data_IF_632454137763
#
_entry.id   IF_632454137763
#
_cell.length_a   1.000
_cell.length_b   1.000
_cell.length_c   1.000
_cell.angle_alpha   90.00
_cell.angle_beta   90.00
_cell.angle_gamma   90.00
#
_symmetry.space_group_name_H-M   'P 1'
#
loop_
_entity.id
_entity.type
_entity.pdbx_description
1 polymer ?
#
# COMPACT_ATOMS: atom_id res chain seq x y z
N UNK A 1 -19.98 7.18 -13.22
CA UNK A 1 -19.74 7.54 -12.21
C UNK A 1 -19.05 6.10 -11.44
N UNK A 2 -17.96 6.09 -10.82
CA UNK A 2 -17.38 4.72 -9.72
C UNK A 2 -17.59 5.36 -8.43
N UNK A 3 -17.50 4.24 -7.58
CA UNK A 3 -17.37 3.90 -6.21
C UNK A 3 -15.51 4.22 -5.89
N UNK A 4 -15.40 4.64 -5.25
CA UNK A 4 -13.42 4.04 -4.96
C UNK A 4 -13.48 4.79 -3.28
N UNK A 5 -13.06 3.22 -2.95
CA UNK A 5 -12.76 3.35 -1.14
C UNK A 5 -11.37 3.77 -0.86
N UNK A 6 -10.96 4.58 -0.62
CA UNK A 6 -9.61 5.11 0.11
C UNK A 6 -9.28 4.37 1.13
N UNK A 7 -8.53 3.77 1.21
CA UNK A 7 -7.54 2.91 2.58
C UNK A 7 -6.51 3.94 3.01
N UNK A 8 -6.69 4.92 3.59
CA UNK A 8 -5.63 6.04 4.34
C UNK A 8 -6.09 7.03 3.86
N UNK A 9 -5.88 8.62 4.98
CA UNK A 9 -6.69 9.67 4.58
C UNK A 9 -5.87 11.04 4.72
N UNK A 10 -4.90 10.58 4.51
CA UNK A 10 -3.67 11.34 4.78
C UNK A 10 -3.48 12.82 3.97
N UNK A 11 -2.67 13.79 3.67
CA UNK A 11 -2.44 14.49 3.08
C UNK A 11 -2.26 14.05 1.41
N UNK A 12 -1.69 13.31 0.80
CA UNK A 12 -1.23 12.51 -0.42
C UNK A 12 -3.04 12.25 -0.31
N UNK A 13 -3.17 11.50 0.16
CA UNK A 13 -5.42 11.11 0.29
C UNK A 13 -5.63 12.46 -0.10
N UNK A 14 -5.54 13.15 0.43
CA UNK A 14 -6.70 14.54 0.28
C UNK A 14 -6.46 15.08 -1.02
N UNK A 15 -5.30 15.43 -1.83
CA UNK A 15 -5.06 15.26 -3.19
C UNK A 15 -5.36 14.89 -4.22
N UNK A 16 -5.62 13.20 -3.49
CA UNK A 16 -6.06 11.91 -4.55
C UNK A 16 -7.30 12.09 -4.78
N UNK A 17 -8.24 12.60 -3.67
CA UNK A 17 -9.53 12.53 -2.94
C UNK A 17 -10.32 14.03 -4.39
N UNK A 18 -9.60 15.27 -3.96
CA UNK A 18 -10.03 16.29 -4.74
C UNK A 18 -9.43 15.77 -6.16
N UNK A 19 -8.41 14.85 -6.95
CA UNK A 19 -8.54 15.28 -8.39
C UNK A 19 -9.31 14.06 -8.54
N UNK A 20 -9.73 13.13 -7.96
CA UNK A 20 -10.72 12.11 -8.47
C UNK A 20 -12.07 12.67 -8.59
N UNK A 21 -12.90 13.48 -7.64
CA UNK A 21 -13.87 14.28 -7.70
C UNK A 21 -14.09 15.13 -9.09
N UNK A 22 -13.27 16.13 -8.93
CA UNK A 22 -12.95 16.34 -10.32
C UNK A 22 -13.34 15.50 -11.48
N UNK A 23 -12.44 14.28 -11.33
CA UNK A 23 -13.28 13.15 -12.91
C UNK A 23 -14.21 12.60 -12.65
N UNK A 24 -15.76 13.56 -11.80
CA UNK A 24 -16.77 12.92 -11.10
C UNK A 24 -17.23 11.36 -10.70
N UNK A 25 -15.78 11.29 -9.90
CA UNK A 25 -15.93 9.66 -8.97
C UNK A 25 -16.30 10.02 -7.74
N UNK A 26 -16.92 9.20 -7.34
CA UNK A 26 -17.52 9.17 -5.69
C UNK A 26 -16.86 8.87 -4.85
N UNK A 27 -16.29 9.75 -3.49
CA UNK A 27 -15.13 8.89 -2.80
C UNK A 27 -15.34 8.85 -1.18
N UNK A 28 -15.16 7.35 -0.36
CA UNK A 28 -15.30 7.14 0.52
C UNK A 28 -13.87 7.25 0.89
N UNK A 29 -13.44 8.46 2.16
CA UNK A 29 -12.78 8.16 2.50
C UNK A 29 -12.25 7.76 4.11
N UNK A 30 -11.53 6.69 4.36
CA UNK A 30 -11.36 5.82 5.37
C UNK A 30 -10.11 5.75 5.81
N UNK A 31 -10.13 5.70 7.42
CA UNK A 31 -8.61 6.15 8.30
C UNK A 31 -9.50 5.45 9.71
N UNK A 32 -7.89 5.46 10.66
CA UNK A 32 -8.49 5.03 12.40
C UNK A 32 -9.00 6.00 13.12
N UNK A 33 -9.28 7.38 12.42
CA UNK A 33 -9.34 8.30 13.09
C UNK A 33 -10.32 9.46 12.80
N UNK A 34 -11.05 10.28 13.21
CA UNK A 34 -11.70 10.82 12.83
C UNK A 34 -11.26 12.14 12.14
N UNK A 35 -11.84 12.75 11.08
CA UNK A 35 -11.28 14.14 10.84
C UNK A 35 -9.90 14.05 9.41
N UNK A 36 -9.39 13.08 9.45
CA UNK A 36 -8.38 13.36 8.87
C UNK A 36 -8.54 13.87 7.69
N UNK A 37 -7.26 14.34 7.23
CA UNK A 37 -6.91 15.58 5.88
C UNK A 37 -7.99 15.10 4.50
N UNK A 38 -8.22 13.55 3.87
CA UNK A 38 -8.80 13.41 3.07
C UNK A 38 -10.45 13.31 3.50
N UNK A 39 -10.74 13.10 4.87
CA UNK A 39 -12.00 12.91 4.67
C UNK A 39 -12.85 14.42 5.06
N UNK A 40 -11.90 15.90 5.21
CA UNK A 40 -12.40 16.87 5.10
C UNK A 40 -13.29 16.85 3.89
N UNK A 41 -12.66 16.35 2.66
CA UNK A 41 -13.42 16.80 1.12
C UNK A 41 -13.66 15.42 0.61
N UNK A 42 -13.60 14.64 0.81
CA UNK A 42 -14.44 13.06 0.80
C UNK A 42 -15.62 13.10 0.87
N UNK A 43 -16.47 12.79 -0.34
CA UNK A 43 -18.21 12.20 -0.35
C UNK A 43 -18.62 11.71 1.21
N UNK A 44 -18.21 10.66 1.28
CA UNK A 44 -18.47 9.78 2.71
C UNK A 44 -17.10 9.34 3.00
N UNK A 45 -17.02 9.20 4.60
CA UNK A 45 -16.12 8.52 5.81
C UNK A 45 -16.68 7.54 6.04
N UNK A 46 -15.68 6.69 6.90
CA UNK A 46 -15.57 5.97 7.70
C UNK A 46 -14.09 5.77 8.62
N UNK A 47 -14.85 5.42 10.07
CA UNK A 47 -13.58 5.56 11.02
C UNK A 47 -13.36 3.69 11.44
N UNK A 48 -12.40 3.43 11.38
CA UNK A 48 -12.53 2.17 11.94
C UNK A 48 -10.83 1.62 12.01
N UNK A 49 -10.31 0.20 12.24
CA UNK A 49 -9.02 -0.16 12.58
C UNK A 49 -9.44 -1.21 10.93
N UNK A 50 -8.42 -0.80 10.26
CA UNK A 50 -8.14 -1.54 8.86
C UNK A 50 -7.11 -2.04 9.14
N UNK A 51 -6.75 -2.63 9.94
CA UNK A 51 -5.74 -3.98 10.55
C UNK A 51 -6.97 -5.05 10.85
N UNK A 52 -8.08 -4.68 11.29
CA UNK A 52 -9.12 -5.39 11.45
C UNK A 52 -9.52 -6.29 10.48
N UNK A 53 -9.56 -7.36 9.93
CA UNK A 53 -10.41 -7.96 7.95
C UNK A 53 -11.64 -7.83 8.32
N UNK A 54 -12.53 -8.07 9.40
CA UNK A 54 -14.01 -7.94 9.76
C UNK A 54 -14.66 -6.87 9.49
N UNK A 55 -13.94 -5.67 10.32
CA UNK A 55 -13.84 -4.20 10.27
C UNK A 55 -13.82 -3.89 8.60
N UNK A 56 -12.96 -4.21 7.89
CA UNK A 56 -12.50 -3.99 6.77
C UNK A 56 -13.51 -4.74 5.93
N UNK A 57 -13.91 -5.77 5.88
CA UNK A 57 -14.56 -6.32 4.85
C UNK A 57 -16.32 -5.92 5.05
N UNK A 58 -16.57 -5.45 6.12
CA UNK A 58 -18.13 -4.69 6.91
C UNK A 58 -17.97 -3.75 6.13
N UNK A 59 -16.80 -2.63 6.07
CA UNK A 59 -17.27 -1.48 4.98
C UNK A 59 -17.46 -1.86 3.89
N UNK A 60 -16.13 -2.33 3.10
CA UNK A 60 -16.63 -2.85 1.84
C UNK A 60 -17.91 -3.07 1.48
N UNK A 61 -18.39 -4.45 2.55
CA UNK A 61 -20.10 -4.67 1.78
C UNK A 61 -20.95 -3.66 2.11
N UNK A 62 -20.87 -2.57 2.96
CA UNK A 62 -21.42 -1.89 3.04
C UNK A 62 -21.92 -0.87 1.90
N UNK A 63 -20.42 -0.30 1.95
CA UNK A 63 -20.28 0.75 0.65
C UNK A 63 -20.61 0.06 -1.08
N UNK A 64 -20.12 -1.11 -0.84
CA UNK A 64 -19.82 -1.80 -2.76
C UNK A 64 -19.06 -0.86 -3.70
N UNK A 65 -17.96 -0.52 -2.84
CA UNK A 65 -16.87 -0.04 -4.48
C UNK A 65 -16.58 -0.12 -5.17
N UNK A 66 -16.36 -0.19 -6.77
CA UNK A 66 -16.10 -0.14 -7.17
C UNK A 66 -14.76 -0.68 -7.69
N UNK A 67 -13.79 0.22 -6.67
CA UNK A 67 -12.45 0.48 -7.17
C UNK A 67 -11.88 0.41 -4.92
N UNK A 68 -10.83 -0.17 -4.78
CA UNK A 68 -10.66 0.03 -3.65
C UNK A 68 -8.66 0.44 -3.92
N UNK A 69 -8.61 1.54 -3.08
CA UNK A 69 -7.33 2.33 -2.97
C UNK A 69 -6.47 2.45 -1.77
N UNK A 70 -5.54 1.05 -1.55
CA UNK A 70 -4.58 0.98 -0.70
C UNK A 70 -3.86 2.53 -0.57
N UNK A 71 -3.50 3.06 0.13
CA UNK A 71 -2.86 4.63 0.34
C UNK A 71 -2.08 4.32 1.55
N UNK A 72 -1.91 3.57 2.59
CA UNK A 72 -1.21 3.46 3.90
C UNK A 72 -0.96 1.76 4.11
N UNK A 73 -0.37 1.71 4.59
CA UNK A 73 0.30 0.61 4.91
C UNK A 73 -0.21 -0.52 6.65
N UNK A 74 -0.62 0.01 6.62
CA UNK A 74 -2.06 -0.10 8.17
C UNK A 74 -2.78 -1.21 7.73
N UNK A 75 -2.84 -1.64 6.76
CA UNK A 75 -4.12 -2.21 6.34
C UNK A 75 -3.97 -3.88 6.51
N UNK A 76 -4.83 -4.40 6.55
CA UNK A 76 -5.16 -6.02 6.44
C UNK A 76 -5.17 -6.27 5.15
N UNK A 77 -3.71 -6.41 4.46
CA UNK A 77 -2.90 -6.52 2.93
C UNK A 77 -3.77 -7.91 2.24
N UNK A 78 -3.86 -8.79 2.95
CA UNK A 78 -4.39 -10.30 2.88
C UNK A 78 -6.15 -10.31 2.26
N UNK A 79 -6.35 -9.54 2.99
CA UNK A 79 -8.39 -9.58 2.10
C UNK A 79 -8.29 -8.85 1.16
N UNK A 80 -6.80 -7.87 0.74
CA UNK A 80 -7.34 -7.72 -0.85
C UNK A 80 -7.21 -8.40 -1.87
N UNK A 81 -6.51 -9.70 -1.72
CA UNK A 81 -6.67 -10.69 -2.34
C UNK A 81 -8.50 -10.94 -2.67
N UNK A 82 -8.49 -11.61 -1.94
CA UNK A 82 -10.13 -11.56 -1.59
C UNK A 82 -11.10 -10.86 -2.63
N UNK A 83 -11.42 -9.73 -1.89
CA UNK A 83 -11.89 -8.26 -2.95
C UNK A 83 -11.57 -8.46 -3.91
N UNK A 84 -10.73 -8.95 -4.48
CA UNK A 84 -10.00 -8.46 -6.48
C UNK A 84 -10.82 -10.05 -7.02
N UNK A 85 -10.79 -11.49 -6.15
CA UNK A 85 -11.21 -12.34 -6.75
C UNK A 85 -13.15 -11.99 -6.28
N UNK A 86 -13.56 -11.11 -5.73
CA UNK A 86 -15.14 -11.12 -5.47
C UNK A 86 -15.33 -9.92 -7.08
N UNK A 87 -14.18 -9.49 -7.93
CA UNK A 87 -14.59 -8.35 -8.91
C UNK A 87 -14.11 -7.10 -9.01
N UNK A 88 -13.91 -7.05 -7.41
CA UNK A 88 -13.73 -5.41 -7.24
C UNK A 88 -12.04 -5.18 -7.79
N UNK A 89 -12.34 -3.76 -8.14
CA UNK A 89 -10.84 -3.76 -8.75
C UNK A 89 -9.51 -3.14 -7.75
N UNK A 90 -8.43 -3.59 -7.25
CA UNK A 90 -7.70 -3.15 -6.09
C UNK A 90 -6.50 -2.35 -6.82
N UNK A 91 -6.16 -0.83 -6.65
CA UNK A 91 -5.37 -0.21 -7.29
C UNK A 91 -3.83 0.50 -6.33
N UNK A 92 -2.70 0.49 -6.16
CA UNK A 92 -2.57 -0.87 -6.96
C UNK A 92 -2.65 -2.36 -6.66
N UNK A 93 -2.10 -3.37 -7.08
CA UNK A 93 -2.96 -4.90 -7.03
C UNK A 93 -2.62 -5.38 -5.79
N UNK A 94 -3.53 -6.15 -5.32
CA UNK A 94 -3.30 -6.12 -4.11
C UNK A 94 -1.71 -7.10 -3.64
N UNK A 95 -1.17 -8.47 -4.89
CA UNK A 95 0.38 -8.79 -4.81
C UNK A 95 0.99 -7.64 -5.12
N UNK A 96 0.50 -5.85 -5.73
CA UNK A 96 1.89 -5.31 -5.68
C UNK A 96 1.92 -4.26 -4.25
N UNK A 97 0.81 -4.13 -3.80
CA UNK A 97 1.08 -3.58 -2.10
C UNK A 97 1.01 -4.93 -1.12
N UNK A 98 1.76 -5.91 -1.44
CA UNK A 98 1.51 -6.64 -0.96
C UNK A 98 3.41 -6.98 -0.85
N UNK A 99 3.85 -6.78 -1.90
CA UNK A 99 5.73 -6.39 -1.69
C UNK A 99 5.64 -5.45 -1.76
N UNK A 100 5.38 -4.08 -1.75
CA UNK A 100 5.82 -2.65 -1.02
C UNK A 100 5.68 -3.00 0.55
N UNK A 101 4.70 -3.94 0.99
CA UNK A 101 4.77 -3.95 2.53
C UNK A 101 5.80 -4.76 2.82
N UNK A 102 6.13 -5.50 2.43
CA UNK A 102 7.80 -6.69 2.46
C UNK A 102 8.83 -6.48 1.90
N UNK A 103 9.31 -5.18 2.47
CA UNK A 103 10.86 -4.84 2.28
C UNK A 103 11.94 -5.91 1.88
N UNK A 104 11.99 -7.00 2.36
CA UNK A 104 12.91 -8.63 2.15
C UNK A 104 11.63 -8.80 0.48
N UNK A 105 10.93 -9.09 1.06
CA UNK A 105 10.22 -9.52 -0.95
C UNK A 105 10.21 -8.90 -1.93
N UNK A 106 10.43 -7.69 -1.65
CA UNK A 106 10.69 -6.49 -2.86
C UNK A 106 11.99 -6.78 -3.80
N UNK A 107 12.72 -7.30 -2.52
CA UNK A 107 14.53 -6.86 -2.95
C UNK A 107 14.61 -7.81 -3.46
N UNK A 108 14.43 -9.29 -3.22
CA UNK A 108 14.64 -10.70 -3.44
C UNK A 108 13.55 -10.93 -4.37
N UNK A 109 12.57 -10.57 -4.84
CA UNK A 109 12.06 -10.20 -6.72
C UNK A 109 13.28 -9.24 -7.33
N UNK A 110 13.84 -8.24 -6.94
CA UNK A 110 14.32 -7.48 -7.54
C UNK A 110 15.78 -8.16 -7.63
N UNK A 111 16.60 -8.49 -7.48
CA UNK A 111 17.44 -9.27 -6.78
C UNK A 111 17.56 -10.50 -8.05
N UNK A 112 16.47 -11.59 -7.37
CA UNK A 112 16.35 -12.74 -7.93
C UNK A 112 15.81 -13.32 -9.22
N UNK A 113 14.69 -12.47 -9.47
CA UNK A 113 14.06 -12.79 -10.89
C UNK A 113 14.05 -11.40 -12.25
N UNK A 114 14.61 -10.26 -11.43
CA UNK A 114 14.92 -9.17 -12.29
C UNK A 114 16.21 -8.74 -12.52
N UNK A 115 16.98 -9.69 -11.38
CA UNK A 115 18.94 -9.48 -12.10
C UNK A 115 18.90 -7.81 -11.75
N UNK A 116 18.16 -7.38 -11.07
CA UNK A 116 18.74 -5.90 -10.45
C UNK A 116 19.49 -6.04 -9.28
N UNK A 117 20.25 -4.74 -9.14
CA UNK A 117 20.94 -4.79 -8.16
C UNK A 117 20.65 -4.20 -6.84
N UNK A 118 20.14 -4.34 -5.57
CA UNK A 118 20.24 -4.17 -4.56
C UNK A 118 20.93 -4.56 -3.73
N UNK A 119 20.73 -3.36 -2.56
CA UNK A 119 20.99 -3.81 -0.97
C UNK A 119 20.97 -4.56 -0.30
N UNK A 120 22.17 -5.38 0.03
CA UNK A 120 22.05 -7.26 0.71
C UNK A 120 21.41 -6.41 2.12
N UNK A 121 20.46 -7.57 2.51
CA UNK A 121 19.42 -7.85 3.85
C UNK A 121 20.77 -8.62 4.54
N UNK A 122 21.10 -8.10 6.00
CA UNK A 122 21.84 -8.84 6.63
C UNK A 122 20.80 -9.11 7.98
N UNK A 123 20.50 -10.14 8.23
CA UNK A 123 19.48 -10.11 9.71
C UNK A 123 20.46 -10.25 10.68
N UNK A 124 20.20 -9.12 12.21
CA UNK A 124 21.03 -8.90 12.92
C UNK A 124 20.78 -10.19 14.23
N UNK A 125 21.62 -10.59 14.82
CA UNK A 125 21.37 -11.60 15.98
C UNK A 125 19.99 -11.12 16.48
N UNK A 126 19.49 -10.01 17.01
CA UNK A 126 18.63 -9.49 17.85
C UNK A 126 17.33 -8.76 16.81
N UNK A 127 16.91 -10.08 16.04
CA UNK A 127 15.49 -9.84 14.88
C UNK A 127 15.56 -8.90 14.30
N UNK A 128 15.71 -7.54 14.69
CA UNK A 128 16.12 -6.64 13.89
C UNK A 128 17.21 -6.53 12.64
N UNK A 129 15.79 -6.03 11.55
CA UNK A 129 16.27 -5.83 10.07
C UNK A 129 17.48 -4.23 9.97
N UNK A 130 18.08 -4.40 9.68
CA UNK A 130 19.48 -3.54 9.14
C UNK A 130 19.93 -3.82 7.71
N UNK A 131 19.87 -2.23 7.84
CA UNK A 131 20.27 -1.98 5.88
C UNK A 131 21.67 -2.02 5.97
N UNK A 132 22.64 -2.88 5.44
CA UNK A 132 23.94 -2.91 5.10
C UNK A 132 23.90 -2.43 3.54
N UNK A 133 24.30 -0.95 3.39
CA UNK A 133 25.46 -0.52 2.24
C UNK A 133 26.98 -1.44 2.35
N UNK A 134 26.77 -2.51 1.35
CA UNK A 134 27.56 -3.40 1.21
C UNK A 134 28.13 -2.09 -0.26
N UNK A 135 28.70 -1.14 0.11
CA UNK A 135 29.57 -0.60 -1.05
C UNK A 135 31.12 -1.64 -1.55
N UNK A 136 30.68 -2.05 -2.23
CA UNK A 136 31.46 -2.93 -2.94
C UNK A 136 32.97 -2.23 -3.63
N UNK A 137 33.74 -1.78 -3.04
CA UNK A 137 34.77 -1.43 -4.04
C UNK A 137 35.83 -2.64 -4.52
N UNK A 138 35.43 -2.37 -5.81
CA UNK A 138 36.26 -2.63 -6.95
C UNK A 138 37.87 -2.02 -6.79
N UNK A 139 38.74 -2.73 -6.13
CA UNK A 139 39.94 -2.72 -6.12
C UNK A 139 40.37 -3.26 -7.45
N UNK A 140 40.06 -2.09 -8.78
CA UNK A 140 41.59 -2.78 -10.23
C UNK A 140 42.85 -2.32 -9.55
N UNK A 141 43.44 -4.04 -9.54
CA UNK A 141 44.79 -4.16 -9.42
C UNK A 141 45.39 -3.76 -10.85
N UNK A 142 45.87 -3.00 -11.13
CA UNK A 142 46.87 -2.31 -12.12
C UNK A 142 48.05 -2.95 -11.75
N UNK A 143 48.20 -4.55 -12.32
CA UNK A 143 49.81 -4.73 -12.46
C UNK A 143 50.26 -4.53 -13.73
N UNK A 144 51.76 -3.66 -13.76
CA UNK A 144 52.39 -3.40 -14.48
C UNK A 144 53.37 -4.72 -14.71
#
# INVERSE_FOLDING_TARGET
MKKILLLGSGELGKEFVISAQRKGQHIIACDSYAGAPAMQVADECEVFDMLNGEELERVVKKHQPDIIVPEIEAIRTERLYDFEKEGIQVVPSARAVNFTMNRKAIRDLAAKELGLKTASISKRPTGKTCLCLAVSSSKSSTVL
#
